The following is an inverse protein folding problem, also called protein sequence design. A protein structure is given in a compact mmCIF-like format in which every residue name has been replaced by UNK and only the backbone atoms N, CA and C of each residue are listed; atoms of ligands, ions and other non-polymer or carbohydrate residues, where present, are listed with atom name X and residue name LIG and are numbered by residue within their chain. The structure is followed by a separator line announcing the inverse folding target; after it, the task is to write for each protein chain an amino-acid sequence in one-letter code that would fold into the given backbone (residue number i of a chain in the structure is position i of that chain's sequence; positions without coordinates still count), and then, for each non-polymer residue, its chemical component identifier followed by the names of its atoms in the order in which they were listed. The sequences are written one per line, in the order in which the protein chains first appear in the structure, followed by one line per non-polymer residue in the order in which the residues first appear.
data_IF_819188519142
#
_entry.id   IF_819188519142
#
_cell.length_a   1.000
_cell.length_b   1.000
_cell.length_c   1.000
_cell.angle_alpha   90.00
_cell.angle_beta   90.00
_cell.angle_gamma   90.00
#
_symmetry.space_group_name_H-M   'P 1'
#
loop_
_entity.id
_entity.type
_entity.pdbx_description
1 polymer ?
#
# COMPACT_ATOMS: atom_id res chain seq x y z
N UNK A 1 7.46 -7.61 40.53
CA UNK A 1 7.63 -7.38 39.39
C UNK A 1 6.78 -6.34 38.86
N UNK A 2 6.73 -4.90 38.42
CA UNK A 2 6.41 -3.69 38.37
C UNK A 2 5.83 -3.68 37.36
N UNK A 3 4.63 -3.79 36.78
CA UNK A 3 3.76 -3.57 35.28
C UNK A 3 4.04 -2.18 35.12
N UNK A 4 4.91 -1.93 34.45
CA UNK A 4 4.69 -0.75 33.36
C UNK A 4 3.25 -0.46 32.54
N UNK A 5 2.55 0.44 33.33
CA UNK A 5 1.44 0.83 32.30
C UNK A 5 2.06 1.18 30.90
N UNK A 6 1.62 0.68 29.93
CA UNK A 6 1.73 1.61 28.57
C UNK A 6 0.68 2.70 28.70
N UNK A 7 0.95 3.84 28.42
CA UNK A 7 0.46 5.31 28.88
C UNK A 7 -0.31 5.02 27.29
N UNK A 8 -1.77 5.16 27.92
CA UNK A 8 -2.58 5.21 26.33
C UNK A 8 -1.93 6.66 25.29
N UNK A 9 -1.11 5.96 24.32
CA UNK A 9 -0.76 6.72 23.00
C UNK A 9 -2.36 7.14 22.63
N UNK A 10 -2.14 9.05 22.68
CA UNK A 10 -3.03 9.74 22.16
C UNK A 10 -2.73 9.49 21.10
N UNK A 11 -4.23 9.17 20.47
CA UNK A 11 -4.81 9.20 19.28
C UNK A 11 -4.89 10.97 19.01
N UNK A 12 -3.55 10.41 17.86
CA UNK A 12 -3.15 11.93 16.74
C UNK A 12 -4.02 12.64 17.07
N UNK A 13 -4.81 14.31 17.72
CA UNK A 13 -5.54 15.16 16.65
C UNK A 13 -4.93 15.47 15.65
N UNK A 14 -3.78 14.96 15.21
CA UNK A 14 -2.61 15.83 13.77
C UNK A 14 -3.63 15.37 12.23
N UNK A 15 -3.48 16.24 11.44
CA UNK A 15 -3.98 16.04 9.96
C UNK A 15 -2.96 14.44 9.77
N UNK A 16 -3.97 13.78 8.85
CA UNK A 16 -3.06 12.52 8.49
C UNK A 16 -1.85 12.96 7.80
N UNK A 17 -0.46 12.56 8.05
CA UNK A 17 0.96 12.51 6.99
C UNK A 17 0.16 12.25 5.19
N UNK A 18 0.54 13.50 4.81
CA UNK A 18 0.28 13.28 2.97
C UNK A 18 1.78 12.71 2.26
N UNK A 19 1.41 12.29 1.23
CA UNK A 19 2.35 11.93 0.48
C UNK A 19 2.48 12.85 -0.10
N UNK A 20 4.06 12.88 -0.37
CA UNK A 20 4.37 13.94 -1.66
C UNK A 20 4.32 13.32 -3.33
N UNK A 21 4.55 13.95 -4.29
CA UNK A 21 4.51 13.71 -5.55
C UNK A 21 5.64 13.58 -6.15
N UNK A 22 6.34 12.44 -6.79
CA UNK A 22 7.35 12.14 -7.40
C UNK A 22 7.82 12.04 -8.62
N UNK A 23 8.41 12.50 -9.86
CA UNK A 23 8.18 12.30 -11.12
C UNK A 23 9.15 10.27 -11.62
N UNK A 24 7.97 10.28 -12.17
CA UNK A 24 8.66 9.10 -12.90
C UNK A 24 9.88 8.87 -13.86
N UNK A 25 10.88 8.21 -12.84
CA UNK A 25 12.24 8.08 -14.12
C UNK A 25 11.58 7.45 -15.62
N UNK A 26 12.60 8.02 -16.19
CA UNK A 26 12.43 7.96 -17.62
C UNK A 26 13.07 6.56 -18.13
N UNK A 27 13.60 5.91 -17.20
CA UNK A 27 13.98 4.38 -17.77
C UNK A 27 13.04 3.75 -17.47
N UNK A 28 12.35 4.11 -16.22
CA UNK A 28 10.56 3.43 -16.01
C UNK A 28 9.81 3.21 -17.56
N UNK A 29 9.84 4.31 -17.73
CA UNK A 29 8.92 4.65 -19.29
C UNK A 29 9.85 3.50 -20.64
N UNK A 30 10.91 3.75 -20.70
CA UNK A 30 11.39 2.73 -21.76
C UNK A 30 11.57 1.12 -21.35
N UNK A 31 11.64 0.82 -20.10
CA UNK A 31 11.26 -0.47 -19.66
C UNK A 31 9.77 -0.92 -20.29
N UNK A 32 8.78 -0.48 -20.54
CA UNK A 32 7.66 -0.26 -20.20
C UNK A 32 6.89 0.13 -19.03
N UNK A 33 5.10 0.25 -19.40
CA UNK A 33 4.70 1.09 -18.32
C UNK A 33 4.05 -0.04 -17.16
N UNK A 34 4.30 -0.34 -15.56
CA UNK A 34 3.98 -1.06 -14.72
C UNK A 34 2.96 -1.20 -14.47
N UNK A 35 2.32 -2.56 -14.67
CA UNK A 35 1.19 -2.77 -14.66
C UNK A 35 -0.02 -2.14 -13.25
N UNK A 36 1.03 -1.97 -11.88
CA UNK A 36 1.22 -1.61 -10.63
C UNK A 36 2.40 -0.92 -10.20
N UNK A 37 1.96 0.10 -9.69
CA UNK A 37 2.50 1.46 -8.74
C UNK A 37 2.82 0.90 -7.61
N UNK A 38 3.90 0.24 -7.01
CA UNK A 38 3.51 -0.33 -5.29
C UNK A 38 4.07 0.99 -4.57
N UNK A 39 3.41 1.54 -3.61
CA UNK A 39 3.41 2.83 -2.96
C UNK A 39 3.09 2.71 -1.31
N UNK A 40 4.38 2.45 -0.84
CA UNK A 40 4.63 2.58 0.84
C UNK A 40 3.85 4.56 1.74
N UNK A 41 2.81 4.03 2.07
CA UNK A 41 1.95 5.17 2.91
C UNK A 41 3.33 5.52 3.93
N UNK A 42 4.30 4.95 3.90
CA UNK A 42 4.97 5.32 5.60
C UNK A 42 6.24 4.43 5.15
N UNK A 43 7.46 4.50 5.87
CA UNK A 43 8.99 3.91 5.75
C UNK A 43 8.37 2.50 6.27
N UNK A 44 8.74 1.48 5.55
CA UNK A 44 9.03 0.35 6.17
C UNK A 44 7.68 -0.82 6.15
N UNK A 45 6.64 0.05 5.32
CA UNK A 45 5.55 -0.25 4.63
C UNK A 45 5.51 -1.76 4.15
N UNK A 46 6.40 -1.88 3.51
CA UNK A 46 6.29 -3.67 2.80
C UNK A 46 6.49 -2.83 1.50
N UNK A 47 6.27 -2.00 0.63
CA UNK A 47 5.83 -1.87 -0.60
C UNK A 47 6.87 -2.78 -1.54
N UNK A 48 8.60 -2.16 -1.14
CA UNK A 48 9.09 -3.12 -1.98
C UNK A 48 9.56 -4.36 -1.99
N UNK A 49 9.03 -5.35 -0.71
CA UNK A 49 9.10 -6.66 -0.14
C UNK A 49 7.67 -7.19 -1.45
N UNK A 50 6.80 -6.33 -1.01
CA UNK A 50 5.28 -6.97 -2.02
C UNK A 50 5.42 -6.76 -3.65
N UNK A 51 6.18 -5.76 -3.91
CA UNK A 51 6.38 -5.97 -5.62
C UNK A 51 7.59 -6.89 -5.83
N UNK A 52 7.90 -7.52 -5.29
CA UNK A 52 9.14 -8.52 -5.19
C UNK A 52 8.66 -9.60 -5.00
N UNK A 53 7.71 -10.44 -4.29
CA UNK A 53 6.84 -11.29 -3.90
C UNK A 53 5.77 -11.40 -4.71
N UNK A 54 5.17 -10.51 -5.21
CA UNK A 54 4.42 -10.37 -6.05
C UNK A 54 4.56 -10.77 -7.47
N UNK A 55 5.95 -10.48 -7.81
CA UNK A 55 6.58 -10.23 -9.05
C UNK A 55 6.17 -9.70 -10.37
N UNK A 56 5.56 -8.64 -10.07
CA UNK A 56 5.24 -7.58 -11.03
C UNK A 56 4.71 -6.34 -10.13
N UNK A 57 4.80 -5.17 -11.50
CA UNK A 57 4.66 -4.27 -11.18
C UNK A 57 6.25 -2.88 -10.34
N UNK A 58 5.98 -2.50 -10.18
CA UNK A 58 7.56 -0.89 -9.69
C UNK A 58 7.33 -0.66 -8.47
N UNK A 59 7.95 -1.22 -7.23
CA UNK A 59 8.49 -0.16 -5.87
C UNK A 59 8.32 1.45 -6.47
N UNK A 60 7.54 2.13 -5.83
CA UNK A 60 7.44 3.51 -6.51
C UNK A 60 8.20 4.38 -5.04
N UNK A 61 8.47 3.57 -4.13
CA UNK A 61 8.57 3.96 -2.44
C UNK A 61 7.34 4.81 -1.85
N UNK A 62 7.90 5.91 -1.67
CA UNK A 62 6.98 6.86 -0.48
C UNK A 62 5.92 8.28 -0.62
N UNK A 63 6.00 8.00 -2.45
CA UNK A 63 5.65 9.15 -2.84
C UNK A 63 4.64 8.69 -4.10
N UNK A 64 3.31 9.72 -4.48
CA UNK A 64 2.49 9.63 -5.80
C UNK A 64 2.88 9.62 -7.11
N UNK A 65 3.20 8.45 -8.00
CA UNK A 65 3.73 8.84 -9.17
C UNK A 65 2.87 9.88 -10.43
N UNK A 66 3.78 10.90 -10.48
CA UNK A 66 3.25 12.60 -11.31
C UNK A 66 3.38 11.79 -12.69
N UNK A 67 1.68 11.89 -13.26
CA UNK A 67 1.52 11.50 -14.54
C UNK A 67 1.27 12.95 -15.21
N UNK A 68 2.11 12.93 -16.31
CA UNK A 68 1.67 13.99 -17.27
C UNK A 68 -0.07 13.59 -18.31
N UNK A 69 -0.42 14.54 -18.66
CA UNK A 69 -1.97 14.28 -19.54
C UNK A 69 -1.85 13.34 -20.67
N UNK A 70 -0.39 12.87 -21.26
CA UNK A 70 0.36 12.10 -22.28
C UNK A 70 0.44 10.57 -22.22
N UNK A 71 0.83 10.30 -21.01
CA UNK A 71 0.93 9.14 -20.31
C UNK A 71 -0.12 8.20 -19.85
N UNK A 72 0.33 6.78 -19.69
CA UNK A 72 -0.62 6.26 -18.88
C UNK A 72 -1.36 6.40 -17.70
N UNK A 73 -2.80 5.72 -17.25
CA UNK A 73 -2.86 5.98 -15.92
C UNK A 73 -1.71 5.51 -14.91
N UNK A 74 -1.62 6.02 -14.20
CA UNK A 74 -0.79 5.37 -13.06
C UNK A 74 -1.72 4.68 -12.27
N UNK A 75 -1.58 3.02 -12.25
CA UNK A 75 -2.38 2.49 -11.38
C UNK A 75 -2.25 1.98 -10.05
N UNK A 76 -2.41 2.36 -8.70
CA UNK A 76 -1.65 2.40 -7.64
C UNK A 76 -2.33 1.80 -6.59
N UNK A 77 -1.08 0.79 -5.81
CA UNK A 77 -1.09 -0.09 -4.79
C UNK A 77 -0.93 0.51 -3.71
N UNK A 78 -1.55 1.06 -2.35
CA UNK A 78 -0.87 1.67 -1.35
C UNK A 78 -0.92 0.43 -0.46
N UNK A 79 0.55 0.39 0.31
CA UNK A 79 0.90 -0.30 1.28
C UNK A 79 1.06 0.40 2.79
N UNK A 80 0.59 -0.72 3.72
CA UNK A 80 1.05 -0.06 4.81
C UNK A 80 0.92 -1.29 5.72
N UNK A 81 1.56 -0.70 7.04
CA UNK A 81 1.46 -1.65 8.21
C UNK A 81 0.30 -1.67 8.59
N UNK A 82 -0.02 -2.72 9.28
CA UNK A 82 -1.35 -3.14 10.18
C UNK A 82 -1.38 -2.70 11.74
N UNK A 83 -0.70 -1.36 12.03
CA UNK A 83 -0.58 -0.61 12.96
C UNK A 83 -1.62 0.86 13.36
N UNK A 84 -1.29 1.19 14.42
CA UNK A 84 -1.91 2.34 14.27
C UNK A 84 -1.18 3.73 13.40
N UNK A 85 0.10 3.93 13.48
CA UNK A 85 0.82 4.83 12.51
C UNK A 85 0.54 4.32 11.33
N UNK A 86 1.01 2.88 10.44
CA UNK A 86 0.88 2.77 9.27
C UNK A 86 -0.92 3.03 8.67
N UNK A 87 -1.89 2.88 9.38
CA UNK A 87 -3.38 2.50 9.12
C UNK A 87 -3.58 4.37 9.04
N UNK A 88 -3.10 5.06 10.03
CA UNK A 88 -2.95 6.40 10.07
C UNK A 88 -2.92 7.13 8.63
N UNK A 89 -1.53 6.22 7.95
CA UNK A 89 -1.24 7.14 7.09
C UNK A 89 -1.92 6.70 6.02
N UNK A 90 -2.62 5.49 5.88
CA UNK A 90 -3.26 5.11 4.80
C UNK A 90 -4.44 5.86 4.68
N UNK A 91 -4.68 6.13 5.78
CA UNK A 91 -5.44 7.11 5.75
C UNK A 91 -5.63 8.63 5.32
N UNK A 92 -4.74 9.04 5.31
CA UNK A 92 -4.31 10.21 4.59
C UNK A 92 -4.18 9.89 3.00
N UNK A 93 -2.99 9.12 2.68
CA UNK A 93 -2.78 8.73 1.32
C UNK A 93 -4.18 9.06 0.39
N UNK A 94 -5.06 8.03 1.07
CA UNK A 94 -6.47 7.64 0.76
C UNK A 94 -7.09 9.18 0.45
N UNK A 95 -7.18 9.72 1.46
CA UNK A 95 -8.10 11.11 1.69
C UNK A 95 -7.22 12.13 0.46
N UNK A 96 -6.12 12.12 0.32
CA UNK A 96 -5.19 13.00 -0.37
C UNK A 96 -5.74 12.35 -2.07
N UNK A 97 -5.77 11.12 -2.45
CA UNK A 97 -6.48 10.71 -3.17
C UNK A 97 -8.01 10.99 -3.93
N UNK A 98 -8.77 10.63 -2.91
CA UNK A 98 -10.38 11.46 -2.96
C UNK A 98 -10.83 12.90 -3.29
N UNK A 99 -9.59 13.12 -2.69
CA UNK A 99 -9.86 15.07 -2.74
C UNK A 99 -9.19 15.78 -3.86
N UNK A 100 -8.30 14.21 -4.21
CA UNK A 100 -7.36 14.83 -5.74
C UNK A 100 -6.03 16.02 -5.56
N UNK A 101 -5.85 15.94 -4.12
CA UNK A 101 -5.26 17.16 -3.65
C UNK A 101 -3.43 16.68 -4.39
N UNK A 102 -2.83 17.64 -4.82
CA UNK A 102 -1.40 17.40 -5.37
C UNK A 102 -1.31 16.42 -6.94
N UNK A 103 -2.38 15.83 -6.87
CA UNK A 103 -2.56 14.78 -8.03
C UNK A 103 -2.75 15.69 -9.36
N UNK A 104 -1.71 16.01 -10.09
CA UNK A 104 -2.08 16.03 -11.04
C UNK A 104 -1.84 14.34 -12.42
N UNK A 105 -2.47 15.02 -13.22
CA UNK A 105 -3.13 13.51 -13.74
C UNK A 105 -3.92 12.78 -13.69
N UNK A 106 -3.76 10.98 -14.26
CA UNK A 106 -4.71 10.15 -14.38
C UNK A 106 -4.12 9.30 -13.28
N UNK A 107 -3.93 9.50 -12.06
CA UNK A 107 -3.58 8.54 -11.02
C UNK A 107 -4.86 7.97 -10.43
N UNK A 108 -4.97 6.50 -10.25
CA UNK A 108 -5.88 5.94 -10.06
C UNK A 108 -5.55 4.54 -8.40
N UNK A 109 -6.32 4.43 -7.54
CA UNK A 109 -5.25 3.43 -6.75
C UNK A 109 -6.42 2.29 -6.75
N UNK A 110 -5.64 1.18 -6.92
CA UNK A 110 -6.00 -0.22 -6.87
C UNK A 110 -6.92 -0.18 -5.38
N UNK A 111 -6.33 -0.39 -4.22
CA UNK A 111 -6.68 -0.31 -3.23
C UNK A 111 -5.44 -0.37 -1.91
N UNK A 112 -5.45 -0.84 -1.16
CA UNK A 112 -4.71 -0.65 0.22
C UNK A 112 -4.37 -2.31 0.40
N UNK A 113 -3.13 -2.37 0.66
CA UNK A 113 -2.57 -3.85 1.57
C UNK A 113 -2.27 -3.31 2.81
N UNK A 114 -2.95 -3.87 3.99
CA UNK A 114 -2.47 -3.90 4.74
C UNK A 114 -1.26 -4.97 5.53
N UNK A 115 0.00 -5.14 5.62
CA UNK A 115 1.02 -5.72 6.01
C UNK A 115 0.71 -6.15 7.55
N UNK A 116 0.84 -7.45 8.12
CA UNK A 116 0.87 -7.68 9.43
C UNK A 116 2.22 -6.94 10.19
N UNK A 117 1.75 -6.56 11.58
CA UNK A 117 3.16 -5.65 11.65
C UNK A 117 3.75 -7.11 12.75
N UNK A 118 3.24 -7.68 13.27
CA UNK A 118 3.39 -8.49 14.14
C UNK A 118 2.79 -10.00 14.17
N UNK A 119 3.15 -11.09 13.82
CA UNK A 119 2.23 -12.19 14.74
C UNK A 119 1.32 -11.98 15.41
N UNK A 120 1.28 -11.18 16.31
CA UNK A 120 0.37 -11.20 17.43
C UNK A 120 -1.15 -9.91 16.71
N UNK A 121 -2.08 -9.72 17.56
CA UNK A 121 -3.33 -9.68 17.28
C UNK A 121 -2.57 -8.12 16.74
N UNK A 122 -3.29 -7.33 16.30
CA UNK A 122 -2.98 -6.06 15.92
C UNK A 122 -3.90 -5.42 16.55
N UNK A 123 -3.00 -3.79 17.04
CA UNK A 123 -4.03 -2.73 18.40
C UNK A 123 -5.61 -2.36 17.58
N UNK A 124 -6.66 -2.59 18.37
CA UNK A 124 -7.97 -2.10 18.05
C UNK A 124 -7.94 -0.89 16.91
N UNK A 125 -7.23 -0.01 17.52
CA UNK A 125 -6.94 1.14 16.24
C UNK A 125 -6.68 0.90 15.48
N UNK A 126 -6.11 -0.21 15.04
CA UNK A 126 -5.87 -0.38 13.92
C UNK A 126 -6.35 -0.90 12.84
N UNK A 127 -7.15 -1.59 13.43
CA UNK A 127 -8.32 -3.01 13.00
C UNK A 127 -9.35 -2.04 12.94
N UNK A 128 -9.79 -0.75 13.39
CA UNK A 128 -11.21 0.26 13.37
C UNK A 128 -10.56 1.02 11.84
N UNK A 129 -9.49 1.54 11.93
CA UNK A 129 -8.92 2.07 10.88
C UNK A 129 -8.90 1.76 9.43
N UNK A 130 -8.43 0.25 9.69
CA UNK A 130 -8.45 -0.10 8.70
C UNK A 130 -10.21 -0.91 7.73
N UNK A 131 -11.12 -0.89 8.77
CA UNK A 131 -12.10 -0.76 8.40
C UNK A 131 -12.97 0.05 7.97
N UNK A 132 -12.64 0.93 8.70
CA UNK A 132 -12.85 2.46 7.87
C UNK A 132 -12.79 2.76 6.09
N UNK A 133 -11.40 2.22 6.37
CA UNK A 133 -10.93 2.34 4.88
C UNK A 133 -11.40 1.45 3.74
N UNK A 134 -12.30 0.27 4.14
CA UNK A 134 -12.96 -0.65 3.23
C UNK A 134 -14.26 -0.02 2.72
N UNK A 135 -14.34 1.28 3.18
CA UNK A 135 -15.57 2.05 2.61
C UNK A 135 -14.96 3.65 1.99
N UNK A 136 -13.59 3.76 1.58
CA UNK A 136 -13.32 4.83 0.81
C UNK A 136 -12.38 4.16 -0.04
N UNK A 137 -11.60 3.34 0.19
CA UNK A 137 -10.39 2.71 -0.95
C UNK A 137 -11.20 1.82 -1.99
N UNK A 138 -11.04 1.40 -3.14
CA UNK A 138 -11.88 0.48 -3.88
C UNK A 138 -11.29 -0.98 -3.54
N UNK A 139 -10.62 -1.36 -2.60
CA UNK A 139 -10.53 -2.70 -2.17
C UNK A 139 -8.91 -2.43 -0.94
N UNK A 140 -9.01 -3.25 0.27
CA UNK A 140 -8.69 -3.40 1.17
C UNK A 140 -7.87 -5.02 1.05
N UNK A 141 -6.72 -5.25 0.81
CA UNK A 141 -6.06 -6.55 1.13
C UNK A 141 -5.15 -6.70 2.51
N UNK A 142 -5.23 -7.79 3.22
CA UNK A 142 -4.44 -8.18 3.95
C UNK A 142 -2.97 -9.17 3.68
N UNK A 143 -2.54 -8.77 4.22
CA UNK A 143 -1.42 -10.05 3.73
C UNK A 143 -0.59 -10.65 5.93
N UNK A 144 -0.17 -11.04 6.09
CA UNK A 144 -0.17 -11.84 7.60
C UNK A 144 1.33 -11.83 7.67
N UNK A 145 1.80 -12.38 8.76
CA UNK A 145 3.17 -12.15 9.40
C UNK A 145 3.97 -13.23 8.73
N UNK A 146 5.02 -13.52 7.90
CA UNK A 146 6.03 -14.41 7.53
C UNK A 146 6.87 -14.04 8.11
N UNK A 147 7.67 -14.94 9.33
CA UNK A 147 8.57 -15.27 10.24
C UNK A 147 9.97 -15.28 8.73
N UNK A 148 9.95 -16.48 7.62
CA UNK A 148 11.17 -16.64 7.28
C UNK A 148 11.71 -14.98 6.33
N UNK A 149 10.55 -14.21 6.64
CA UNK A 149 11.26 -12.50 6.23
C UNK A 149 12.26 -12.20 6.53
N UNK A 150 12.29 -12.40 8.34
CA UNK A 150 13.62 -11.27 8.84
C UNK A 150 14.67 -12.60 8.52
N UNK A 151 15.15 -13.57 8.33
CA UNK A 151 16.10 -14.27 8.06
C UNK A 151 16.74 -14.31 6.36
N UNK A 152 15.96 -13.60 5.54
CA UNK A 152 15.94 -13.66 3.92
C UNK A 152 17.11 -12.54 3.89
N UNK A 153 17.85 -12.42 3.30
CA UNK A 153 18.52 -11.51 2.33
C UNK A 153 17.68 -10.75 1.42
N UNK A 154 17.47 -11.65 0.11
CA UNK A 154 15.91 -11.80 -0.97
C UNK A 154 15.00 -12.21 -0.68
N UNK A 155 13.92 -10.70 -0.14
CA UNK A 155 12.06 -11.82 0.33
C UNK A 155 11.97 -12.56 -1.10
N UNK A 156 12.42 -13.13 -1.80
CA UNK A 156 12.01 -14.07 -3.17
C UNK A 156 12.28 -15.38 -2.57
N UNK A 157 13.54 -15.56 -1.61
CA UNK A 157 13.92 -16.49 -0.93
C UNK A 157 13.10 -17.48 -0.13
N UNK A 158 12.43 -16.70 -0.05
CA UNK A 158 10.82 -17.56 1.04
C UNK A 158 9.89 -18.40 0.30
N UNK A 159 10.21 -18.07 -0.90
CA UNK A 159 9.09 -18.74 -1.77
C UNK A 159 7.58 -17.43 -1.66
N UNK A 160 6.67 -18.25 -1.89
CA UNK A 160 5.41 -17.40 -2.10
C UNK A 160 4.50 -17.73 -1.26
N UNK A 161 4.49 -16.88 -0.05
CA UNK A 161 3.42 -17.26 0.85
C UNK A 161 1.71 -17.43 0.23
N UNK A 162 0.98 -18.02 1.52
CA UNK A 162 -0.08 -17.75 0.51
C UNK A 162 -0.90 -16.38 0.26
N UNK A 163 -0.93 -15.97 0.83
CA UNK A 163 -1.61 -14.39 1.19
C UNK A 163 -0.81 -13.57 -0.11
N UNK A 164 -0.16 -13.78 -0.64
CA UNK A 164 0.94 -12.82 -1.34
C UNK A 164 0.59 -13.77 -2.63
N UNK A 165 0.28 -14.92 -2.99
CA UNK A 165 -0.44 -15.79 -4.32
C UNK A 165 -1.98 -15.21 -3.99
N UNK A 166 -2.56 -15.33 -3.20
CA UNK A 166 -3.92 -14.75 -2.97
C UNK A 166 -4.12 -13.26 -3.46
N UNK A 167 -3.03 -12.21 -2.96
CA UNK A 167 -2.74 -10.85 -3.36
C UNK A 167 -2.58 -10.74 -4.81
N UNK A 168 -1.88 -11.74 -5.85
CA UNK A 168 -1.26 -11.84 -7.21
C UNK A 168 -2.26 -12.09 -8.25
N UNK A 169 -2.88 -13.24 -7.42
CA UNK A 169 -4.39 -13.54 -8.56
C UNK A 169 -5.61 -12.41 -8.08
N UNK A 170 -5.59 -11.41 -7.21
CA UNK A 170 -6.78 -10.60 -7.10
C UNK A 170 -6.26 -9.31 -7.60
N UNK A 171 -5.04 -8.81 -7.75
CA UNK A 171 -4.58 -7.62 -8.51
C UNK A 171 -4.47 -7.78 -10.00
N UNK A 172 -4.47 -9.52 -10.36
CA UNK A 172 -4.11 -9.59 -11.79
C UNK A 172 -5.69 -9.26 -12.41
N UNK A 173 -6.50 -9.91 -11.88
CA UNK A 173 -8.07 -10.06 -12.08
C UNK A 173 -8.34 -8.75 -12.16
N UNK A 174 -8.25 -7.58 -11.08
CA UNK A 174 -8.41 -5.98 -11.08
C UNK A 174 -7.26 -5.27 -11.91
N UNK A 175 -6.33 -5.50 -12.80
CA UNK A 175 -5.74 -4.93 -13.67
C UNK A 175 -6.59 -5.32 -15.13
N UNK A 176 -6.79 -6.71 -15.37
CA UNK A 176 -7.46 -6.73 -16.30
C UNK A 176 -9.23 -6.37 -16.21
N UNK A 177 -9.47 -6.15 -15.18
CA UNK A 177 -11.06 -5.55 -15.55
C UNK A 177 -10.85 -3.58 -15.88
N UNK A 178 -11.02 -3.70 -16.89
CA UNK A 178 -11.10 -2.06 -18.15
C UNK A 178 -11.92 -1.53 -16.84
N UNK A 179 -11.36 -0.04 -16.51
CA UNK A 179 -12.44 1.05 -15.83
C UNK A 179 -13.47 1.19 -17.08
N UNK A 180 -14.64 0.63 -17.11
CA UNK A 180 -15.79 1.16 -18.00
C UNK A 180 -17.13 0.06 -18.40
N UNK A 181 -16.42 -1.24 -17.55
CA UNK A 181 -16.99 -2.35 -17.62
C UNK A 181 -18.58 -2.81 -16.69
N UNK A 182 -18.89 -1.67 -16.48
CA UNK A 182 -20.00 -2.12 -15.22
C UNK A 182 -21.77 -1.47 -16.01
N UNK A 183 -22.35 -2.93 -16.56
CA UNK A 183 -23.39 -3.15 -16.43
C UNK A 183 -24.56 -2.07 -16.37
#
# INVERSE_FOLDING_TARGET
MKTTAVAAHRTRLATAPHLPSAVIPNDVFQGGWPPVWWVGCHGGAGASTLARLVGFGADFGRAWPLTAPMMPPAQVVLVCRLSAHGTWAATGAIEQWRRREGMPGTTSVLGVVAVAASPRRPPRIATERLHLLSGWAPQVWRVGWVDALLAADDPRDVGTPPDIETLRHALAQKIHTRPGETR
#
